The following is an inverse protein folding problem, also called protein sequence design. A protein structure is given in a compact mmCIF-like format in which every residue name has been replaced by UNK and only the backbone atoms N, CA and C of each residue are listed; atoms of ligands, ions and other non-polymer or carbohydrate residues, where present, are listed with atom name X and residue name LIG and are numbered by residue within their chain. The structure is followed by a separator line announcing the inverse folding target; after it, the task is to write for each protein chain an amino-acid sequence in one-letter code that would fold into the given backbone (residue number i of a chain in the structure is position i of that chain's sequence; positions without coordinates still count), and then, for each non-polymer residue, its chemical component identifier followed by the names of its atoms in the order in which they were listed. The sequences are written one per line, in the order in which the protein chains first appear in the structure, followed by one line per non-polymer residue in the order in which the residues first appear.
data_IF_777954254571
#
_entry.id   IF_777954254571
#
_cell.length_a   1.000
_cell.length_b   1.000
_cell.length_c   1.000
_cell.angle_alpha   90.00
_cell.angle_beta   90.00
_cell.angle_gamma   90.00
#
_symmetry.space_group_name_H-M   'P 1'
#
loop_
_entity.id
_entity.type
_entity.pdbx_description
1 polymer ?
#
# COMPACT_ATOMS: atom_id res chain seq x y z
N UNK A 1 -11.23 9.55 -3.24
CA UNK A 1 -10.25 10.05 -2.26
C UNK A 1 -10.24 8.67 -1.65
N UNK A 2 -8.81 7.98 -1.84
CA UNK A 2 -8.37 6.74 -1.29
C UNK A 2 -7.82 7.11 0.62
N UNK A 3 -7.98 6.59 1.47
CA UNK A 3 -7.91 7.13 2.44
C UNK A 3 -6.12 6.45 2.94
N UNK A 4 -5.19 6.23 1.92
CA UNK A 4 -4.06 5.66 2.07
C UNK A 4 -3.73 6.22 3.94
N UNK A 5 -3.49 5.19 4.81
CA UNK A 5 -3.03 5.16 5.85
C UNK A 5 -1.32 6.22 5.94
N UNK A 6 -1.14 7.31 6.40
CA UNK A 6 0.18 7.75 6.39
C UNK A 6 0.14 8.35 8.31
N UNK A 7 1.51 7.69 8.82
CA UNK A 7 1.76 7.82 10.25
C UNK A 7 2.52 9.46 10.04
N UNK A 8 2.07 10.48 11.48
CA UNK A 8 2.31 11.62 11.42
C UNK A 8 2.42 13.14 10.99
N UNK A 9 2.22 12.76 9.49
CA UNK A 9 2.06 13.34 8.48
C UNK A 9 1.49 13.25 7.27
N UNK A 10 0.15 13.86 6.92
CA UNK A 10 -0.67 13.50 6.34
C UNK A 10 0.54 14.40 4.67
N UNK A 11 0.44 13.54 3.64
CA UNK A 11 1.24 14.34 2.20
C UNK A 11 0.74 15.52 2.09
N UNK A 12 0.93 16.37 1.42
CA UNK A 12 0.69 17.69 1.39
C UNK A 12 -0.06 17.71 -0.14
N UNK A 13 -0.82 18.27 -0.47
CA UNK A 13 -1.85 18.66 -1.23
C UNK A 13 -1.49 17.73 -2.98
N UNK A 14 -0.14 18.28 -2.91
CA UNK A 14 0.59 17.99 -4.76
C UNK A 14 0.86 16.13 -4.91
N UNK A 15 1.43 15.75 -3.50
CA UNK A 15 1.48 14.26 -3.29
C UNK A 15 -0.08 13.67 -3.75
N UNK A 16 -0.80 13.96 -2.65
CA UNK A 16 -2.26 13.14 -2.74
C UNK A 16 -2.66 13.52 -4.38
N UNK A 17 -2.47 14.63 -5.06
CA UNK A 17 -3.19 14.56 -6.25
C UNK A 17 -2.22 14.09 -6.89
N UNK A 18 -1.40 13.55 -7.23
CA UNK A 18 -0.54 12.64 -7.94
C UNK A 18 -0.66 11.26 -7.66
N UNK A 19 -0.77 11.01 -6.10
CA UNK A 19 -1.55 9.64 -6.42
C UNK A 19 -2.95 9.44 -6.22
N UNK A 20 -3.69 10.45 -6.71
CA UNK A 20 -5.36 10.36 -7.03
C UNK A 20 -5.11 10.47 -8.47
N UNK A 21 -4.65 10.98 -9.55
CA UNK A 21 -4.53 11.37 -10.89
C UNK A 21 -3.87 9.66 -11.47
N UNK A 22 -2.45 9.15 -10.68
CA UNK A 22 -2.10 7.91 -11.30
C UNK A 22 -3.04 6.70 -11.15
N UNK A 23 -4.32 6.80 -9.80
CA UNK A 23 -5.16 6.13 -9.38
C UNK A 23 -6.11 5.96 -10.52
N UNK A 24 -7.02 6.82 -10.68
CA UNK A 24 -7.56 7.08 -12.11
C UNK A 24 -6.90 6.84 -13.23
N UNK A 25 -5.62 6.54 -13.62
CA UNK A 25 -5.17 5.97 -14.44
C UNK A 25 -4.67 4.58 -14.75
N UNK A 26 -4.94 4.14 -13.34
CA UNK A 26 -4.44 2.59 -13.23
C UNK A 26 -3.14 2.07 -13.11
N UNK A 27 -2.37 3.53 -12.35
CA UNK A 27 -1.33 3.43 -12.69
C UNK A 27 -0.72 3.07 -11.23
N UNK A 28 -1.11 3.06 -10.04
CA UNK A 28 -0.58 3.14 -8.77
C UNK A 28 0.04 1.60 -8.54
N UNK A 29 0.85 1.22 -8.16
CA UNK A 29 1.72 -0.15 -7.73
C UNK A 29 2.20 0.11 -6.57
N UNK A 30 2.11 -1.40 -5.90
CA UNK A 30 3.20 -1.64 -4.79
C UNK A 30 4.00 -3.14 -4.88
N UNK A 31 5.29 -2.86 -4.19
CA UNK A 31 5.52 -4.50 -4.37
C UNK A 31 4.87 -5.15 -2.80
N UNK A 32 4.80 -6.30 -3.39
CA UNK A 32 4.57 -7.60 -2.41
C UNK A 32 5.42 -6.93 -1.01
N UNK A 33 6.61 -6.59 -0.86
CA UNK A 33 7.11 -6.17 0.56
C UNK A 33 6.25 -5.49 1.23
N UNK A 34 6.02 -4.13 0.61
CA UNK A 34 5.13 -3.14 1.51
C UNK A 34 3.72 -4.01 2.46
N UNK A 35 3.33 -4.89 1.58
CA UNK A 35 1.77 -5.63 2.27
C UNK A 35 2.88 -6.41 3.72
N UNK A 36 4.13 -7.45 3.23
CA UNK A 36 4.62 -7.82 4.43
C UNK A 36 4.45 -6.86 5.50
N UNK A 37 5.37 -5.34 5.19
CA UNK A 37 6.03 -4.56 6.27
C UNK A 37 4.42 -3.77 6.86
N UNK A 38 3.61 -3.75 6.21
CA UNK A 38 2.09 -3.59 6.47
C UNK A 38 1.74 -4.44 8.08
N UNK A 39 1.84 -5.97 7.32
CA UNK A 39 1.12 -6.89 8.32
C UNK A 39 2.40 -7.34 9.79
N UNK A 40 3.54 -6.62 9.27
CA UNK A 40 4.59 -6.89 10.65
C UNK A 40 4.34 -5.83 11.27
N UNK A 41 3.98 -4.01 10.91
CA UNK A 41 3.76 -3.52 11.65
C UNK A 41 2.47 -4.31 12.93
N UNK A 42 1.36 -4.49 11.92
CA UNK A 42 -0.22 -5.00 12.48
C UNK A 42 -0.01 -5.86 13.71
N UNK A 43 1.19 -6.89 13.18
CA UNK A 43 1.20 -7.58 14.07
C UNK A 43 2.51 -7.20 15.20
N UNK A 44 2.69 -6.63 14.82
CA UNK A 44 3.99 -6.07 16.11
C UNK A 44 2.62 -4.71 17.02
N UNK A 45 1.80 -4.40 16.98
CA UNK A 45 0.66 -3.44 17.51
C UNK A 45 1.07 -2.15 17.67
N UNK A 46 1.99 -2.30 16.10
CA UNK A 46 2.55 -0.60 15.67
C UNK A 46 1.59 0.51 15.00
N UNK A 47 0.20 -0.07 14.50
CA UNK A 47 -0.40 0.03 13.01
C UNK A 47 -2.16 -0.88 13.40
N UNK A 48 -2.91 0.10 13.68
CA UNK A 48 -4.32 -0.76 13.84
C UNK A 48 -4.88 -0.95 12.90
N UNK A 49 -5.68 -2.08 11.78
CA UNK A 49 -6.25 -2.05 10.94
C UNK A 49 -7.85 -1.70 11.14
N UNK A 50 -8.87 -1.38 10.86
CA UNK A 50 -10.04 -1.72 10.93
C UNK A 50 -10.91 -2.61 10.66
N UNK A 51 -10.43 -3.94 9.42
CA UNK A 51 -10.53 -5.07 9.13
C UNK A 51 -9.36 -5.87 9.33
N UNK A 52 -9.64 -6.91 9.19
CA UNK A 52 -8.50 -8.40 8.94
C UNK A 52 -7.68 -7.74 7.93
N UNK A 53 -6.38 -8.01 7.64
CA UNK A 53 -5.10 -7.46 6.90
C UNK A 53 -5.43 -8.27 5.63
N UNK A 54 -5.81 -9.74 5.49
CA UNK A 54 -6.37 -10.28 4.38
C UNK A 54 -7.19 -9.64 3.58
N UNK A 55 -8.55 -9.03 4.28
CA UNK A 55 -9.78 -8.33 3.50
C UNK A 55 -9.41 -6.92 2.98
N UNK A 56 -8.14 -6.38 3.62
CA UNK A 56 -7.89 -5.49 3.31
C UNK A 56 -7.28 -5.04 2.16
N UNK A 57 -6.25 -5.85 2.17
CA UNK A 57 -5.38 -6.76 1.06
C UNK A 57 -6.09 -6.59 -0.09
N UNK A 58 -6.89 -7.70 -0.07
CA UNK A 58 -7.96 -7.90 -1.10
C UNK A 58 -9.15 -6.94 -1.33
N UNK A 59 -9.44 -5.82 -0.29
CA UNK A 59 -9.98 -4.94 -1.05
C UNK A 59 -9.22 -3.85 -2.19
N UNK A 60 -7.74 -3.56 -1.76
CA UNK A 60 -7.35 -2.58 -2.61
C UNK A 60 -6.83 -3.24 -3.90
N UNK A 61 -6.37 -4.29 -4.14
CA UNK A 61 -6.46 -5.06 -5.16
C UNK A 61 -7.64 -5.61 -6.10
N UNK A 62 -9.06 -5.24 -5.28
CA UNK A 62 -10.36 -5.36 -5.84
C UNK A 62 -10.38 -4.20 -6.57
N UNK A 63 -10.52 -2.92 -6.05
CA UNK A 63 -10.04 -1.54 -6.17
C UNK A 63 -9.20 -1.15 -7.38
N UNK A 64 -8.41 -1.84 -8.31
CA UNK A 64 -7.33 -1.57 -9.23
C UNK A 64 -6.15 -1.45 -8.41
N UNK A 65 -5.89 -1.69 -7.10
CA UNK A 65 -4.12 -1.40 -7.11
C UNK A 65 -3.65 -2.43 -7.70
N UNK A 66 -2.17 -2.43 -7.92
CA UNK A 66 -1.49 -3.23 -8.75
C UNK A 66 -0.35 -3.77 -7.42
N UNK A 67 -0.21 -4.86 -7.44
CA UNK A 67 0.68 -5.53 -6.69
C UNK A 67 1.72 -6.39 -7.35
N UNK A 68 3.11 -5.99 -6.79
CA UNK A 68 4.15 -6.55 -8.03
C UNK A 68 5.41 -7.71 -7.10
N UNK A 69 5.46 -8.31 -7.25
CA UNK A 69 5.86 -9.92 -6.87
C UNK A 69 7.22 -9.32 -6.31
N UNK A 70 7.81 -9.69 -5.37
CA UNK A 70 9.17 -9.47 -5.22
C UNK A 70 9.43 -11.09 -5.50
N UNK A 71 10.42 -11.18 -6.26
CA UNK A 71 11.01 -12.49 -7.02
C UNK A 71 12.44 -12.34 -6.19
N UNK A 72 13.19 -13.95 -6.79
CA UNK A 72 14.76 -13.36 -6.43
C UNK A 72 15.28 -12.78 -6.42
N UNK A 73 15.19 -12.36 -7.99
CA UNK A 73 15.81 -11.48 -8.75
C UNK A 73 15.88 -9.92 -7.92
N UNK A 74 14.29 -9.70 -7.63
CA UNK A 74 14.63 -8.64 -6.90
C UNK A 74 15.21 -8.55 -6.18
N UNK A 75 14.66 -9.52 -5.37
CA UNK A 75 15.52 -9.61 -3.57
C UNK A 75 17.31 -9.52 -3.52
N UNK A 76 17.57 -10.03 -4.89
CA UNK A 76 19.07 -9.73 -4.42
C UNK A 76 19.57 -8.69 -5.11
N UNK A 77 18.80 -8.13 -5.84
CA UNK A 77 19.47 -6.51 -6.25
C UNK A 77 19.22 -5.41 -5.14
N UNK A 78 18.66 -5.37 -3.87
CA UNK A 78 18.15 -4.42 -2.98
C UNK A 78 18.69 -4.20 -1.46
#
# INVERSE_FOLDING_TARGET
MIRLFFDDGKPGPVTRRAVDDAWQDGAVAVSAITFWEIAMLHAKGKMELAIDFGTWRASLLQRGLKEIPVDGEIGIRA
#
